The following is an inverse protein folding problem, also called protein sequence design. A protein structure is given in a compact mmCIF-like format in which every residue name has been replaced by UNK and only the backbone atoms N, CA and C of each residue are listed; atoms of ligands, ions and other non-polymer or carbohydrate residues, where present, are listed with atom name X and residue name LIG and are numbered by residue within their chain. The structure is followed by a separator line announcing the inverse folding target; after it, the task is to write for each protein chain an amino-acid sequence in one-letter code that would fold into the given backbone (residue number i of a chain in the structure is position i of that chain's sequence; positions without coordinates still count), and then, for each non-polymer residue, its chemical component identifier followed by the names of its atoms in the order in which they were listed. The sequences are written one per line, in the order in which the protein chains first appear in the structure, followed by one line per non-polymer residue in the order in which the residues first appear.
data_IF_980822020732
#
_entry.id   IF_980822020732
#
_cell.length_a   1.000
_cell.length_b   1.000
_cell.length_c   1.000
_cell.angle_alpha   90.00
_cell.angle_beta   90.00
_cell.angle_gamma   90.00
#
_symmetry.space_group_name_H-M   'P 1'
#
loop_
_entity.id
_entity.type
_entity.pdbx_description
1 polymer ?
#
# COMPACT_ATOMS: atom_id res chain seq x y z
N UNK A 1 -0.92 10.63 6.32
CA UNK A 1 -1.62 11.19 4.68
C UNK A 1 -2.92 10.50 3.91
N UNK A 2 -3.68 11.19 3.08
CA UNK A 2 -4.54 10.42 2.57
C UNK A 2 -4.25 9.49 2.08
N UNK A 3 -3.46 9.30 1.42
CA UNK A 3 -3.00 7.50 0.67
C UNK A 3 -3.48 6.62 1.87
N UNK A 4 -2.57 7.03 3.03
CA UNK A 4 -2.81 6.11 4.51
C UNK A 4 -4.12 5.90 4.59
N UNK A 5 -5.00 6.65 4.72
CA UNK A 5 -6.54 7.03 5.14
C UNK A 5 -6.96 5.78 4.36
N UNK A 6 -6.73 6.04 2.92
CA UNK A 6 -7.53 4.96 1.93
C UNK A 6 -6.65 3.78 2.41
N UNK A 7 -5.66 3.58 2.51
CA UNK A 7 -5.09 1.86 2.78
C UNK A 7 -5.81 1.37 4.00
N UNK A 8 -5.88 2.27 5.02
CA UNK A 8 -6.44 1.76 6.57
C UNK A 8 -8.09 1.50 6.06
N UNK A 9 -8.31 2.47 5.55
CA UNK A 9 -10.08 1.91 4.73
C UNK A 9 -10.50 0.55 3.79
N UNK A 10 -9.47 0.37 3.32
CA UNK A 10 -9.78 -0.56 2.06
C UNK A 10 -9.02 -2.08 3.07
N UNK A 11 -8.56 -2.00 4.50
CA UNK A 11 -7.75 -2.83 5.26
C UNK A 11 -8.54 -2.99 6.02
N UNK A 12 -9.96 -2.89 6.08
CA UNK A 12 -10.87 -2.23 7.68
C UNK A 12 -10.36 -2.04 9.20
N UNK A 13 -8.66 -1.36 9.10
CA UNK A 13 -7.84 -0.80 10.15
C UNK A 13 -8.48 0.82 10.94
N UNK A 14 -8.07 0.85 11.94
CA UNK A 14 -8.68 2.13 12.59
C UNK A 14 -7.94 2.76 11.70
N UNK A 15 -7.83 4.51 12.00
CA UNK A 15 -6.88 5.90 11.89
C UNK A 15 -6.00 5.95 12.76
N UNK A 16 -4.70 5.79 12.13
CA UNK A 16 -3.33 5.04 12.54
C UNK A 16 -2.33 5.80 12.12
N UNK A 17 -1.27 6.26 12.51
CA UNK A 17 0.00 6.94 11.98
C UNK A 17 0.98 5.86 12.03
N UNK A 18 0.71 4.73 11.89
CA UNK A 18 1.04 3.47 12.07
C UNK A 18 1.93 3.06 10.62
N UNK A 19 0.54 2.95 9.82
CA UNK A 19 0.57 2.82 8.61
C UNK A 19 0.85 4.20 7.26
N UNK A 20 1.35 5.18 8.11
CA UNK A 20 1.97 5.66 7.25
C UNK A 20 3.19 5.43 6.29
N UNK A 21 3.48 5.92 5.00
CA UNK A 21 4.15 5.70 4.42
C UNK A 21 5.39 5.99 4.22
N UNK A 22 6.61 5.72 4.43
CA UNK A 22 8.23 6.20 4.67
C UNK A 22 8.63 7.59 3.92
N UNK A 23 8.54 7.79 4.88
CA UNK A 23 9.56 9.13 4.65
C UNK A 23 10.10 9.45 3.19
N UNK A 24 10.04 10.54 2.89
CA UNK A 24 10.36 10.59 1.54
C UNK A 24 9.48 10.86 0.15
N UNK A 25 8.08 10.06 0.74
CA UNK A 25 7.39 9.83 -0.46
C UNK A 25 7.45 9.06 -1.63
N UNK A 26 6.99 8.68 -2.53
CA UNK A 26 7.47 7.84 -3.90
C UNK A 26 7.07 6.80 -3.72
N UNK A 27 6.22 6.21 -2.84
CA UNK A 27 5.79 4.61 -2.74
C UNK A 27 4.18 4.64 -3.25
N UNK A 28 3.58 3.50 -3.43
CA UNK A 28 2.47 2.89 -3.71
C UNK A 28 1.95 1.78 -3.41
N UNK A 29 0.88 1.46 -2.69
CA UNK A 29 0.38 0.44 -2.46
C UNK A 29 -0.93 -0.40 -3.71
N UNK A 30 -0.79 -1.72 -3.65
CA UNK A 30 -1.56 -2.51 -4.40
C UNK A 30 -2.70 -2.56 -3.97
N UNK A 31 -4.40 -2.77 -4.48
CA UNK A 31 -5.53 -3.14 -4.25
C UNK A 31 -6.44 -4.13 -5.64
N UNK A 32 -6.63 -4.92 -5.19
CA UNK A 32 -7.56 -5.69 -6.02
C UNK A 32 -9.12 -5.75 -5.69
N UNK A 33 -9.22 -4.98 -6.97
CA UNK A 33 -10.73 -4.16 -6.82
C UNK A 33 -12.52 -5.78 -6.76
N UNK A 34 -11.55 -7.23 -7.33
CA UNK A 34 -12.85 -8.38 -7.40
C UNK A 34 -12.72 -8.58 -6.07
N UNK A 35 -11.31 -8.81 -5.40
CA UNK A 35 -11.23 -9.78 -4.13
C UNK A 35 -12.04 -8.75 -3.40
N UNK A 36 -11.44 -7.26 -2.97
CA UNK A 36 -11.73 -6.41 -2.43
C UNK A 36 -10.22 -6.31 -1.66
N UNK A 37 -9.41 -6.50 -1.77
CA UNK A 37 -8.03 -7.25 -0.80
C UNK A 37 -6.98 -5.92 -1.56
N UNK A 38 -6.14 -5.27 -0.04
CA UNK A 38 -4.40 -5.52 -0.88
C UNK A 38 -3.87 -6.37 -1.04
N UNK A 39 -3.12 -6.28 -2.27
CA UNK A 39 -2.09 -7.25 -2.50
C UNK A 39 -0.70 -6.94 -2.14
N UNK A 40 -0.79 -5.60 -1.44
CA UNK A 40 0.62 -5.18 -0.67
C UNK A 40 0.60 -3.77 -0.15
N UNK A 41 1.04 -3.57 1.00
CA UNK A 41 1.37 -2.57 1.46
C UNK A 41 2.12 -1.64 1.01
N UNK A 42 2.58 -0.82 1.09
CA UNK A 42 3.71 0.50 0.79
C UNK A 42 4.83 -0.08 -0.26
N UNK A 43 5.23 0.18 -0.92
CA UNK A 43 6.45 -0.33 -1.90
C UNK A 43 7.07 0.78 -2.84
N UNK A 44 8.01 0.96 -2.47
CA UNK A 44 8.86 2.26 -3.40
C UNK A 44 8.57 2.47 -4.57
N UNK A 45 8.62 2.88 -5.87
CA UNK A 45 7.93 3.32 -7.05
C UNK A 45 9.08 3.33 -8.06
N UNK A 46 10.10 3.78 -7.27
CA UNK A 46 11.54 3.62 -7.79
C UNK A 46 11.68 2.28 -8.29
N UNK A 47 11.56 1.02 -7.71
CA UNK A 47 11.69 -0.51 -7.76
C UNK A 47 11.42 -1.61 -8.95
N UNK A 48 11.65 -1.89 -9.52
CA UNK A 48 11.43 -3.56 -10.34
C UNK A 48 10.47 -4.05 -9.17
N UNK A 49 9.24 -4.20 -10.04
CA UNK A 49 8.51 -5.31 -9.12
C UNK A 49 9.41 -6.55 -8.79
N UNK A 50 8.82 -7.52 -7.89
CA UNK A 50 9.75 -8.46 -7.42
C UNK A 50 9.63 -9.15 -8.98
N UNK A 51 10.45 -10.00 -9.25
CA UNK A 51 10.42 -11.33 -10.34
C UNK A 51 9.28 -12.38 -9.56
N UNK A 52 8.37 -12.98 -9.97
CA UNK A 52 7.87 -13.87 -9.64
C UNK A 52 8.67 -14.82 -10.62
N UNK A 53 9.82 -15.71 -10.47
CA UNK A 53 10.27 -16.79 -10.66
C UNK A 53 9.52 -18.01 -10.37
N UNK A 54 9.16 -18.11 -11.94
CA UNK A 54 8.08 -19.16 -11.81
C UNK A 54 8.55 -20.76 -11.23
#
# INVERSE_FOLDING_TARGET
GVGTLLLLSLTGREISREADQPAGGGNYFAYEISMRRVVHAWRPIDRPAPRLDG
#
